data_IF_803188274206
#
_entry.id   IF_803188274206
#
_cell.length_a   1.000
_cell.length_b   1.000
_cell.length_c   1.000
_cell.angle_alpha   90.00
_cell.angle_beta   90.00
_cell.angle_gamma   90.00
#
_symmetry.space_group_name_H-M   'P 1'
#
loop_
_entity.id
_entity.type
_entity.pdbx_description
1 polymer ?
#
# COMPACT_ATOMS: atom_id res chain seq x y z
N UNK A 1 4.76 -23.08 -4.97
CA UNK A 1 4.95 -21.78 -5.46
C UNK A 1 4.50 -22.39 -6.60
N UNK A 2 3.88 -21.45 -7.71
CA UNK A 2 3.70 -21.41 -9.00
C UNK A 2 4.86 -20.64 -9.49
N UNK A 3 5.36 -21.22 -11.12
CA UNK A 3 6.01 -19.98 -11.46
C UNK A 3 5.37 -18.87 -12.08
N UNK A 4 6.08 -17.77 -12.14
CA UNK A 4 5.23 -16.62 -12.53
C UNK A 4 4.01 -15.70 -11.75
N UNK A 5 3.88 -16.47 -10.49
CA UNK A 5 3.42 -15.61 -9.03
C UNK A 5 3.66 -15.67 -7.81
N UNK A 6 4.10 -14.44 -7.68
CA UNK A 6 4.54 -14.00 -6.77
C UNK A 6 3.47 -13.25 -5.47
N UNK A 7 4.03 -12.86 -4.28
CA UNK A 7 3.25 -13.18 -3.56
C UNK A 7 2.22 -11.92 -3.45
N UNK A 8 2.50 -10.57 -3.87
CA UNK A 8 1.36 -9.50 -4.42
C UNK A 8 0.16 -10.32 -5.24
N UNK A 9 0.62 -11.00 -6.07
CA UNK A 9 -0.27 -11.90 -7.62
C UNK A 9 -1.21 -12.74 -7.08
N UNK A 10 -0.46 -13.48 -5.75
CA UNK A 10 -1.23 -14.59 -5.16
C UNK A 10 -2.61 -13.69 -4.13
N UNK A 11 -1.71 -12.81 -3.29
CA UNK A 11 -2.97 -11.97 -2.35
C UNK A 11 -4.45 -11.53 -3.27
N UNK A 12 -4.02 -10.63 -4.57
CA UNK A 12 -4.20 -10.17 -5.22
C UNK A 12 -5.87 -11.64 -5.99
N UNK A 13 -5.21 -12.25 -6.32
CA UNK A 13 -6.27 -13.24 -6.67
C UNK A 13 -6.78 -13.74 -5.40
N UNK A 14 -6.37 -14.24 -3.90
CA UNK A 14 -7.17 -14.32 -3.29
C UNK A 14 -8.52 -13.13 -2.79
N UNK A 15 -8.03 -12.05 -2.90
CA UNK A 15 -8.90 -10.99 -2.76
C UNK A 15 -9.87 -10.69 -3.25
N UNK A 16 -9.87 -10.78 -4.84
CA UNK A 16 -10.58 -10.28 -5.59
C UNK A 16 -11.02 -11.33 -6.18
N UNK A 17 -10.47 -12.53 -6.66
CA UNK A 17 -11.31 -13.58 -7.23
C UNK A 17 -11.47 -14.39 -6.51
N UNK A 18 -11.39 -15.09 -4.94
CA UNK A 18 -11.71 -15.92 -4.06
C UNK A 18 -12.33 -14.69 -2.92
N UNK A 19 -12.38 -13.78 -2.70
CA UNK A 19 -13.37 -13.29 -1.89
C UNK A 19 -12.75 -13.55 -0.07
N UNK A 20 -11.32 -13.45 -0.14
CA UNK A 20 -10.48 -13.68 1.04
C UNK A 20 -10.01 -12.38 1.42
N UNK A 21 -10.28 -11.92 2.71
CA UNK A 21 -9.57 -11.09 3.62
C UNK A 21 -8.08 -10.99 3.53
N UNK A 22 -7.34 -10.73 2.29
CA UNK A 22 -5.93 -10.77 2.29
C UNK A 22 -5.46 -9.11 2.02
N UNK A 23 -4.67 -8.51 2.88
CA UNK A 23 -3.99 -7.48 2.20
C UNK A 23 -2.82 -7.65 1.21
N UNK A 24 -3.18 -6.71 0.25
CA UNK A 24 -1.86 -6.75 -0.79
C UNK A 24 -1.22 -5.57 -0.75
N UNK A 25 0.29 -6.18 -0.29
CA UNK A 25 1.12 -4.98 0.02
C UNK A 25 2.01 -4.84 -1.49
N UNK A 26 1.34 -4.06 -2.28
CA UNK A 26 2.08 -3.78 -3.22
C UNK A 26 2.96 -2.75 -3.55
N UNK A 27 3.77 -2.26 -4.63
CA UNK A 27 4.83 -0.87 -4.82
C UNK A 27 4.29 0.35 -4.65
N UNK A 28 3.12 0.77 -4.62
CA UNK A 28 2.34 1.31 -4.19
C UNK A 28 2.32 2.07 -2.36
N UNK A 29 1.70 0.59 -1.93
CA UNK A 29 1.72 0.63 -0.56
C UNK A 29 3.21 0.67 0.13
N UNK A 30 4.13 0.38 -0.47
CA UNK A 30 5.73 1.14 0.21
C UNK A 30 6.40 2.38 -0.32
N UNK A 31 5.83 2.39 -1.54
CA UNK A 31 6.21 4.07 -1.84
C UNK A 31 5.17 5.18 -0.85
N UNK A 32 4.24 4.94 -0.80
CA UNK A 32 3.45 5.92 0.22
C UNK A 32 3.84 5.80 1.41
N UNK A 33 3.80 4.58 2.23
CA UNK A 33 3.95 4.25 3.58
C UNK A 33 5.35 4.50 4.19
N UNK A 34 6.58 4.21 3.36
CA UNK A 34 7.77 4.88 3.56
C UNK A 34 8.14 6.51 3.27
N UNK A 35 7.25 7.06 2.51
CA UNK A 35 7.24 8.43 2.08
C UNK A 35 6.71 9.25 3.90
N UNK A 36 5.20 8.24 4.10
CA UNK A 36 4.73 9.11 5.11
C UNK A 36 5.52 8.87 6.57
N UNK A 37 6.59 7.69 6.55
CA UNK A 37 7.36 7.17 7.31
C UNK A 37 6.76 6.00 8.34
N UNK A 38 5.50 5.48 7.76
CA UNK A 38 5.21 4.05 8.56
C UNK A 38 6.07 2.75 8.47
N UNK A 39 6.20 3.05 7.30
CA UNK A 39 7.54 1.51 6.91
C UNK A 39 8.61 1.85 6.38
N UNK A 40 9.30 0.82 6.51
CA UNK A 40 11.13 1.04 6.23
C UNK A 40 10.96 0.95 4.74
N UNK A 41 11.85 1.88 3.71
CA UNK A 41 12.11 1.40 2.61
C UNK A 41 12.25 0.44 2.22
N UNK A 42 12.83 -0.72 3.23
CA UNK A 42 13.81 -1.73 2.66
C UNK A 42 12.89 -3.41 3.79
N UNK A 43 11.35 -2.74 4.11
CA UNK A 43 10.88 -3.71 4.66
C UNK A 43 10.21 -4.88 3.72
N UNK A 44 10.44 -6.09 3.84
CA UNK A 44 9.59 -6.95 3.50
C UNK A 44 8.44 -7.43 3.10
N UNK A 45 7.79 -7.40 1.80
CA UNK A 45 6.32 -8.12 1.82
C UNK A 45 5.87 -8.62 3.05
N UNK A 46 6.25 -9.22 3.52
CA UNK A 46 5.78 -9.84 4.78
C UNK A 46 5.41 -8.99 5.60
N UNK A 47 6.51 -8.39 5.80
CA UNK A 47 6.51 -7.24 7.00
C UNK A 47 5.33 -6.53 6.60
N UNK A 48 5.48 -5.46 5.95
CA UNK A 48 4.02 -4.33 5.26
C UNK A 48 2.86 -5.64 5.17
N UNK A 49 2.93 -6.51 4.60
CA UNK A 49 1.52 -7.41 4.78
C UNK A 49 0.93 -7.35 6.38
N UNK A 50 1.94 -7.57 7.04
CA UNK A 50 1.55 -8.15 8.47
C UNK A 50 1.25 -6.44 9.58
N UNK A 51 1.89 -5.75 9.02
CA UNK A 51 1.51 -4.34 9.71
C UNK A 51 0.48 -3.89 9.18
N UNK A 52 0.16 -3.55 7.96
CA UNK A 52 -1.67 -3.10 8.22
C UNK A 52 -2.55 -4.49 8.35
N UNK A 53 -2.47 -5.80 7.90
CA UNK A 53 -3.26 -7.06 9.01
C UNK A 53 -3.53 -6.52 9.98
N UNK A 54 -2.88 -5.79 10.65
CA UNK A 54 -2.80 -6.08 12.69
C UNK A 54 -3.19 -4.61 12.70
N UNK A 55 -2.91 -3.49 12.15
CA UNK A 55 -3.88 -2.30 12.20
C UNK A 55 -5.04 -1.89 11.61
N UNK A 56 -5.88 -2.77 10.67
CA UNK A 56 -7.04 -2.50 9.86
C UNK A 56 -7.97 -3.43 10.06
N UNK A 57 -9.37 -3.32 10.09
CA UNK A 57 -10.60 -4.82 9.91
C UNK A 57 -9.89 -5.11 8.38
N UNK A 58 -10.30 -6.53 8.35
CA UNK A 58 -10.36 -7.60 7.09
C UNK A 58 -11.41 -6.98 6.07
N UNK A 59 -12.44 -6.60 6.47
CA UNK A 59 -13.61 -6.10 5.46
C UNK A 59 -12.62 -4.65 4.32
N UNK A 60 -11.80 -4.20 5.03
CA UNK A 60 -11.51 -2.72 4.24
C UNK A 60 -10.32 -3.02 3.39
N UNK A 61 -9.74 -4.34 3.19
CA UNK A 61 -8.76 -4.60 2.47
C UNK A 61 -9.07 -4.21 1.01
N UNK A 62 -9.36 -4.80 0.34
CA UNK A 62 -10.14 -4.40 -1.39
C UNK A 62 -10.10 -3.27 -1.45
N UNK A 63 -10.86 -1.89 -0.25
CA UNK A 63 -11.59 -0.56 -0.71
C UNK A 63 -10.22 -0.07 -0.28
N UNK A 64 -9.42 -0.32 1.04
CA UNK A 64 -7.94 -0.23 1.19
C UNK A 64 -6.55 -0.18 0.06
N UNK A 65 -6.74 -1.13 -0.62
CA UNK A 65 -6.14 -1.63 -1.82
C UNK A 65 -6.33 -0.15 -2.93
N UNK A 66 -7.53 -0.23 -3.31
CA UNK A 66 -8.20 1.17 -4.02
C UNK A 66 -7.94 2.35 -3.61
N UNK A 67 -7.70 2.55 -2.57
CA UNK A 67 -7.52 3.41 -1.68
C UNK A 67 -6.08 3.94 -2.14
N UNK A 68 -5.01 3.74 -1.71
CA UNK A 68 -3.71 3.14 -1.81
C UNK A 68 -3.52 3.95 -3.57
N UNK A 69 -3.91 2.77 -4.42
CA UNK A 69 -4.07 3.00 -6.12
C UNK A 69 -4.02 4.12 -6.32
N UNK A 70 -5.19 4.77 -5.91
CA UNK A 70 -5.47 5.93 -6.11
C UNK A 70 -5.01 7.10 -5.87
N UNK A 71 -4.78 6.93 -4.87
CA UNK A 71 -3.69 7.95 -3.94
C UNK A 71 -2.49 8.15 -4.55
N UNK A 72 -1.92 6.77 -5.22
CA UNK A 72 -0.29 6.95 -5.49
C UNK A 72 -0.24 7.02 -7.05
N UNK A 73 -1.60 7.43 -8.10
CA UNK A 73 -1.86 8.05 -9.41
C UNK A 73 -2.08 9.16 -9.31
N UNK A 74 -2.99 9.55 -8.03
CA UNK A 74 -3.03 11.22 -8.40
C UNK A 74 -2.14 11.87 -7.66
N UNK A 75 -1.35 11.51 -6.86
CA UNK A 75 -0.69 12.02 -5.72
C UNK A 75 1.02 11.56 -5.73
N UNK A 76 1.01 10.45 -5.23
CA UNK A 76 2.38 10.13 -4.88
C UNK A 76 2.85 8.97 -5.98
N UNK A 77 2.83 9.87 -6.80
CA UNK A 77 3.47 9.23 -8.17
C UNK A 77 4.96 8.96 -7.68
N UNK A 78 5.92 8.35 -9.01
CA UNK A 78 7.58 8.78 -8.52
C UNK A 78 7.61 9.78 -8.44
N UNK A 79 7.71 10.58 -9.29
CA UNK A 79 7.79 12.38 -8.88
C UNK A 79 6.46 12.67 -8.72
N UNK A 80 6.74 12.75 -7.14
CA UNK A 80 5.13 13.04 -5.76
C UNK A 80 4.70 14.55 -6.53
N UNK A 81 3.09 14.87 -6.58
CA UNK A 81 2.25 15.87 -6.38
C UNK A 81 1.90 16.28 -4.93
N UNK A 82 2.67 16.34 -4.14
CA UNK A 82 2.46 17.13 -2.92
C UNK A 82 1.27 17.79 -2.51
N UNK A 83 1.05 18.89 -3.17
CA UNK A 83 -0.31 19.96 -3.47
C UNK A 83 -1.41 19.13 -3.25
N UNK A 84 -2.44 19.57 -2.24
CA UNK A 84 -3.53 18.62 -2.06
C UNK A 84 -3.74 17.43 -1.98
N UNK A 85 -2.37 16.92 -1.73
CA UNK A 85 -2.09 15.45 -0.92
C UNK A 85 -2.71 15.39 0.19
N UNK A 86 -4.06 14.54 0.69
CA UNK A 86 -4.44 14.00 1.50
C UNK A 86 -3.94 13.86 2.82
N UNK A 87 -2.89 13.39 2.59
CA UNK A 87 -1.41 13.03 3.11
C UNK A 87 -0.37 14.17 4.09
N UNK A 88 -0.62 15.62 3.45
CA UNK A 88 0.34 16.14 3.05
C UNK A 88 0.62 16.22 4.74
N UNK A 89 -0.23 16.40 5.82
CA UNK A 89 0.09 16.94 7.08
C UNK A 89 0.70 15.92 8.06
N UNK A 90 0.44 14.94 7.60
CA UNK A 90 1.09 13.58 8.20
C UNK A 90 2.32 12.86 7.63
N UNK A 91 2.30 13.45 6.34
CA UNK A 91 3.58 12.42 5.61
C UNK A 91 5.13 13.39 5.85
N UNK A 92 5.85 12.64 6.43
CA UNK A 92 7.23 12.89 6.88
C UNK A 92 7.93 13.61 5.54
N UNK A 93 7.80 13.07 4.71
CA UNK A 93 8.33 13.66 3.00
C UNK A 93 7.78 14.90 2.25
N UNK A 94 6.31 14.63 2.32
CA UNK A 94 5.00 15.93 1.90
C UNK A 94 5.05 17.27 2.36
N UNK A 95 5.33 17.23 3.73
CA UNK A 95 5.70 18.78 4.72
C UNK A 95 7.27 19.44 4.31
N UNK A 96 8.33 19.04 3.01
CA UNK A 96 9.51 19.10 2.42
C UNK A 96 9.26 19.73 1.41
N UNK A 97 8.10 19.65 1.09
CA UNK A 97 7.30 19.86 -0.53
C UNK A 97 6.73 21.54 -0.45
#
# INVERSE_FOLDING_TARGET
SINGVGNETADSILLYALGRQEFVADAYTRRIFSRVGMVSEDATYAEMKGFFEKSSPPDLYGEMHAWIVELAKAHCRKTPVCEGCPLRDVCDTGKQY
#
